data_IF_039287201266
#
_entry.id   IF_039287201266
#
_cell.length_a   1.000
_cell.length_b   1.000
_cell.length_c   1.000
_cell.angle_alpha   90.00
_cell.angle_beta   90.00
_cell.angle_gamma   90.00
#
_symmetry.space_group_name_H-M   'P 1'
#
loop_
_entity.id
_entity.type
_entity.pdbx_description
1 polymer ?
#
# COMPACT_ATOMS: atom_id res chain seq x y z
N UNK A 1 11.51 27.73 11.14
CA UNK A 1 10.53 28.71 11.65
C UNK A 1 10.50 29.75 10.82
N UNK A 2 11.08 31.05 10.72
CA UNK A 2 10.28 32.20 10.06
C UNK A 2 10.06 31.64 8.41
N UNK A 3 10.25 30.78 7.37
CA UNK A 3 10.18 30.52 6.49
C UNK A 3 8.88 29.52 6.17
N UNK A 4 9.16 28.42 7.26
CA UNK A 4 7.80 27.76 7.29
C UNK A 4 6.30 28.24 8.04
N UNK A 5 6.54 30.03 8.65
CA UNK A 5 5.54 30.14 9.31
C UNK A 5 5.28 31.41 8.03
N UNK A 6 5.77 32.15 7.52
CA UNK A 6 5.01 33.41 6.22
C UNK A 6 4.81 32.03 4.79
N UNK A 7 5.18 30.37 4.91
CA UNK A 7 4.65 29.82 3.93
C UNK A 7 2.96 29.60 4.18
N UNK A 8 3.19 28.82 5.21
CA UNK A 8 1.46 28.56 6.10
C UNK A 8 0.52 29.51 5.39
N UNK A 9 1.35 31.15 6.53
CA UNK A 9 0.20 32.14 6.34
C UNK A 9 0.24 32.66 4.85
N UNK A 10 0.82 32.46 4.31
CA UNK A 10 0.37 32.74 2.36
C UNK A 10 -0.30 31.64 2.04
N UNK A 11 -0.62 30.60 2.18
CA UNK A 11 -1.36 29.57 1.66
C UNK A 11 -2.50 29.78 1.85
N UNK A 12 -3.31 30.42 2.99
CA UNK A 12 -4.33 30.41 2.85
C UNK A 12 -5.13 31.88 2.58
N UNK A 13 -4.37 32.89 2.17
CA UNK A 13 -4.58 33.63 1.08
C UNK A 13 -4.47 33.51 -0.44
N UNK A 14 -4.26 32.25 -1.10
CA UNK A 14 -3.69 31.92 -2.40
C UNK A 14 -4.59 30.50 -2.64
N UNK A 15 -5.49 30.34 -3.47
CA UNK A 15 -6.32 28.92 -3.43
C UNK A 15 -5.04 27.96 -4.44
N UNK A 16 -5.11 26.66 -4.18
CA UNK A 16 -4.29 25.59 -4.38
C UNK A 16 -3.65 25.48 -5.72
N UNK A 17 -4.32 26.18 -6.85
CA UNK A 17 -4.16 26.58 -8.17
C UNK A 17 -3.28 27.84 -8.04
N UNK A 18 -3.43 28.38 -7.68
CA UNK A 18 -2.55 29.40 -8.01
C UNK A 18 -1.00 29.30 -7.42
N UNK A 19 -0.52 29.34 -8.98
CA UNK A 19 1.21 29.24 -9.07
C UNK A 19 2.34 30.40 -7.84
N UNK A 20 2.06 29.94 -6.54
CA UNK A 20 3.39 31.05 -6.37
C UNK A 20 4.49 30.37 -5.76
N UNK A 21 5.63 31.78 -6.25
CA UNK A 21 7.15 31.41 -6.31
C UNK A 21 7.29 29.58 -5.33
N UNK A 22 6.63 29.40 -4.27
CA UNK A 22 6.63 28.43 -3.27
C UNK A 22 6.37 27.14 -4.24
N UNK A 23 5.17 27.06 -4.67
CA UNK A 23 4.38 26.15 -5.52
C UNK A 23 4.72 25.45 -6.61
N UNK A 24 6.04 26.42 -7.35
CA UNK A 24 6.11 26.13 -8.42
C UNK A 24 7.05 24.93 -8.66
N UNK A 25 6.97 23.86 -9.02
CA UNK A 25 7.93 22.71 -9.22
C UNK A 25 9.17 23.46 -9.78
N UNK A 26 10.03 22.62 -8.77
CA UNK A 26 11.62 23.02 -9.48
C UNK A 26 11.50 22.88 -11.27
N UNK A 27 12.95 23.44 -11.68
CA UNK A 27 12.61 23.45 -13.11
C UNK A 27 13.04 22.29 -13.72
N UNK A 28 13.51 20.81 -12.99
CA UNK A 28 13.93 19.46 -12.94
C UNK A 28 13.05 18.95 -12.66
N UNK A 29 11.73 19.01 -12.02
CA UNK A 29 10.72 18.38 -11.47
C UNK A 29 9.61 18.14 -12.24
N UNK A 30 9.59 16.75 -12.61
CA UNK A 30 9.30 16.20 -13.54
C UNK A 30 7.85 15.29 -13.00
N UNK A 31 7.61 16.02 -11.58
CA UNK A 31 6.81 15.62 -10.62
C UNK A 31 6.63 13.40 -10.98
N UNK A 32 7.15 13.19 -11.65
CA UNK A 32 7.37 11.28 -11.63
C UNK A 32 6.29 10.81 -12.62
N UNK A 33 6.51 9.83 -12.81
CA UNK A 33 5.36 8.75 -13.57
C UNK A 33 4.16 8.07 -12.99
N UNK A 34 2.56 8.29 -13.15
CA UNK A 34 2.11 7.13 -12.39
C UNK A 34 1.90 6.22 -13.43
N UNK A 35 1.77 5.13 -12.18
CA UNK A 35 1.66 3.61 -13.11
C UNK A 35 0.46 3.38 -13.80
N UNK A 36 0.53 2.84 -14.76
CA UNK A 36 -1.04 2.75 -15.75
C UNK A 36 -1.04 1.26 -15.33
N UNK A 37 -2.04 0.95 -14.88
CA UNK A 37 -2.84 -0.17 -14.63
C UNK A 37 -4.00 -0.21 -15.61
N UNK A 38 -4.23 -1.96 -16.62
CA UNK A 38 -5.23 -2.48 -16.89
C UNK A 38 -6.76 -2.18 -16.23
N UNK A 39 -6.27 -2.63 -14.57
CA UNK A 39 -7.68 -2.82 -13.94
C UNK A 39 -7.61 -1.76 -12.72
N UNK A 40 -8.83 -2.09 -12.01
CA UNK A 40 -8.57 -0.74 -11.43
C UNK A 40 -8.22 -1.64 -9.45
N UNK A 41 -6.52 -0.71 -9.47
CA UNK A 41 -6.58 -1.16 -7.84
C UNK A 41 -6.03 -0.48 -6.96
N UNK A 42 -6.15 -0.83 -5.83
CA UNK A 42 -5.62 -0.23 -4.66
C UNK A 42 -4.97 1.57 -4.32
N UNK A 43 -4.98 2.50 -3.74
CA UNK A 43 -4.48 3.57 -4.17
C UNK A 43 -2.98 3.33 -3.59
N UNK A 44 -3.10 2.41 -2.63
CA UNK A 44 -1.25 2.35 -2.57
C UNK A 44 -0.52 1.82 -3.68
N UNK A 45 -1.34 1.06 -4.78
CA UNK A 45 -0.54 1.15 -6.24
C UNK A 45 -0.43 2.29 -7.22
N UNK A 46 -1.42 3.32 -6.92
CA UNK A 46 -1.03 4.38 -7.69
C UNK A 46 -0.14 5.46 -7.53
N UNK A 47 0.50 5.79 -6.67
CA UNK A 47 1.35 6.64 -6.38
C UNK A 47 2.47 6.63 -6.87
N UNK A 48 2.95 8.21 -7.33
CA UNK A 48 3.40 8.79 -8.55
C UNK A 48 5.01 8.44 -7.88
N UNK A 49 5.64 7.63 -9.03
CA UNK A 49 7.00 7.52 -8.54
C UNK A 49 8.19 7.92 -9.89
N UNK A 50 9.45 7.55 -9.31
CA UNK A 50 9.84 8.00 -10.60
C UNK A 50 11.26 6.48 -10.71
N UNK A 51 11.32 5.83 -12.05
CA UNK A 51 11.97 4.87 -11.56
C UNK A 51 13.35 4.83 -12.19
N UNK A 52 13.77 4.81 -10.98
CA UNK A 52 15.71 5.42 -11.13
C UNK A 52 16.33 3.91 -11.84
N UNK A 53 17.52 4.41 -12.94
CA UNK A 53 18.27 3.24 -13.40
C UNK A 53 17.31 2.40 -14.77
N UNK A 54 18.29 1.36 -14.96
CA UNK A 54 18.07 0.59 -15.62
C UNK A 54 16.59 -0.75 -15.29
N UNK A 55 15.33 -0.54 -15.89
CA UNK A 55 15.07 -1.60 -15.89
C UNK A 55 15.38 -2.99 -15.66
N UNK A 56 15.10 -4.41 -14.99
CA UNK A 56 15.76 -5.41 -15.44
C UNK A 56 14.34 -6.67 -15.20
N UNK A 57 13.84 -6.85 -16.80
CA UNK A 57 12.68 -7.58 -16.89
C UNK A 57 13.28 -9.19 -16.28
N UNK A 58 12.93 -9.52 -14.67
CA UNK A 58 13.00 -11.01 -13.91
C UNK A 58 11.85 -11.05 -13.53
N UNK A 59 11.46 -12.50 -13.79
CA UNK A 59 10.05 -13.09 -13.01
C UNK A 59 10.95 -13.47 -11.72
N UNK A 60 10.00 -12.88 -10.26
CA UNK A 60 10.24 -14.06 -9.47
C UNK A 60 10.06 -15.22 -9.73
N UNK A 61 10.82 -16.18 -9.11
CA UNK A 61 11.04 -17.49 -8.62
C UNK A 61 9.86 -17.85 -7.72
N UNK A 62 9.05 -18.90 -7.83
CA UNK A 62 7.46 -19.36 -6.99
C UNK A 62 8.38 -19.39 -5.56
N UNK A 63 9.41 -19.81 -4.71
CA UNK A 63 10.15 -19.28 -3.68
C UNK A 63 10.07 -17.83 -3.24
N UNK A 64 10.48 -17.00 -3.98
CA UNK A 64 10.72 -15.29 -4.34
C UNK A 64 9.19 -15.28 -3.88
N UNK A 65 8.14 -14.86 -4.55
CA UNK A 65 6.58 -14.99 -4.54
C UNK A 65 6.14 -15.42 -3.61
N UNK A 66 6.73 -16.77 -3.18
CA UNK A 66 5.74 -17.01 -1.40
C UNK A 66 6.29 -16.35 -0.60
N UNK A 67 7.49 -15.66 -0.38
CA UNK A 67 7.76 -14.85 0.67
C UNK A 67 7.68 -13.78 0.44
N UNK A 68 7.22 -13.07 -0.85
CA UNK A 68 6.80 -11.92 -0.58
C UNK A 68 5.37 -11.77 -0.38
N UNK A 69 4.40 -12.49 -0.84
CA UNK A 69 3.57 -12.91 -0.31
C UNK A 69 3.09 -12.69 0.92
N UNK A 70 3.49 -13.89 1.77
CA UNK A 70 3.87 -13.99 3.55
C UNK A 70 3.85 -12.39 4.06
N UNK A 71 5.31 -11.86 3.37
CA UNK A 71 5.80 -10.39 3.77
C UNK A 71 4.49 -9.68 4.24
N UNK A 72 3.96 -9.76 2.70
CA UNK A 72 3.05 -8.40 2.52
C UNK A 72 1.76 -8.94 2.93
N UNK A 73 1.41 -9.87 3.42
CA UNK A 73 0.16 -10.56 4.36
C UNK A 73 0.59 -10.18 6.15
N UNK A 74 1.86 -10.01 6.01
CA UNK A 74 1.94 -10.17 7.49
C UNK A 74 2.56 -8.32 8.02
N UNK A 75 2.64 -7.61 7.06
CA UNK A 75 3.20 -6.02 7.10
C UNK A 75 2.58 -5.15 6.40
N UNK A 76 1.56 -5.33 5.67
CA UNK A 76 0.41 -4.57 5.42
C UNK A 76 -0.62 -3.72 5.93
N UNK A 77 -0.83 -3.07 6.52
CA UNK A 77 -1.90 -2.51 7.30
C UNK A 77 -3.01 -2.63 6.74
N UNK A 78 -2.90 -2.26 5.13
CA UNK A 78 -4.74 -2.68 4.53
C UNK A 78 -4.99 -4.34 4.50
N UNK A 79 -3.71 -5.20 5.19
CA UNK A 79 -3.76 -6.20 4.92
C UNK A 79 -4.21 -7.15 6.21
N UNK A 80 -4.00 -6.16 7.12
CA UNK A 80 -4.47 -6.35 8.76
C UNK A 80 -6.10 -6.37 9.05
N UNK A 81 -7.05 -5.53 7.79
CA UNK A 81 -8.04 -5.51 8.35
C UNK A 81 -9.10 -6.95 7.81
N UNK A 82 -8.19 -7.46 6.40
CA UNK A 82 -8.61 -9.01 5.72
C UNK A 82 -8.62 -10.09 7.11
N UNK A 83 -7.10 -10.08 7.40
CA UNK A 83 -7.01 -10.85 8.61
C UNK A 83 -7.45 -11.04 9.61
N UNK A 84 -8.57 -9.56 10.34
CA UNK A 84 -9.63 -9.74 11.31
C UNK A 84 -10.63 -10.49 10.62
N UNK A 85 -10.82 -9.96 9.25
CA UNK A 85 -12.25 -10.65 9.10
C UNK A 85 -12.43 -11.97 9.02
N UNK A 86 -10.78 -12.32 8.51
CA UNK A 86 -10.68 -14.23 8.51
C UNK A 86 -10.65 -14.30 10.06
N UNK A 87 -10.38 -14.09 10.43
CA UNK A 87 -10.21 -14.58 11.82
C UNK A 87 -11.44 -14.23 12.84
N UNK A 88 -12.13 -13.66 12.55
CA UNK A 88 -13.76 -13.58 13.04
C UNK A 88 -14.69 -14.51 11.98
N UNK A 89 -14.25 -14.78 11.09
CA UNK A 89 -15.54 -16.18 9.94
C UNK A 89 -14.57 -17.40 10.65
N UNK A 90 -13.32 -17.58 10.90
CA UNK A 90 -13.05 -18.86 11.85
C UNK A 90 -13.33 -19.32 13.37
N UNK A 91 -13.63 -17.76 14.13
CA UNK A 91 -14.03 -17.87 14.98
C UNK A 91 -15.69 -18.25 15.37
N UNK A 92 -16.21 -18.32 14.51
CA UNK A 92 -17.65 -18.17 14.36
C UNK A 92 -17.78 -19.39 13.90
N UNK A 93 -17.14 -20.06 12.86
CA UNK A 93 -17.05 -21.15 12.31
C UNK A 93 -16.72 -22.52 13.21
N UNK A 94 -15.57 -22.52 14.37
CA UNK A 94 -14.98 -22.84 15.02
C UNK A 94 -15.11 -22.48 16.43
N UNK A 95 -16.60 -22.60 17.18
CA UNK A 95 -16.53 -21.75 18.75
C UNK A 95 -15.73 -22.34 19.40
N UNK A 96 -14.94 -23.88 19.62
CA UNK A 96 -14.20 -24.23 20.13
C UNK A 96 -12.62 -24.55 19.95
N UNK A 97 -12.62 -23.99 18.78
CA UNK A 97 -11.36 -23.88 18.70
C UNK A 97 -10.09 -23.12 19.33
N UNK A 98 -9.19 -23.70 19.82
CA UNK A 98 -7.94 -22.70 20.95
C UNK A 98 -7.71 -21.79 19.78
N UNK A 99 -6.93 -20.79 20.44
CA UNK A 99 -6.23 -19.48 19.34
C UNK A 99 -4.91 -20.12 18.63
N UNK A 100 -4.52 -21.21 19.29
CA UNK A 100 -2.72 -21.85 18.42
C UNK A 100 -3.47 -22.60 17.14
N UNK A 101 -5.11 -23.15 17.17
CA UNK A 101 -5.60 -23.94 16.40
C UNK A 101 -6.15 -22.84 15.28
N UNK A 102 -6.63 -21.80 15.87
CA UNK A 102 -6.88 -20.73 14.66
C UNK A 102 -5.56 -19.98 13.97
N UNK A 103 -4.33 -19.88 14.98
CA UNK A 103 -3.86 -19.54 13.90
C UNK A 103 -2.84 -20.15 12.96
N UNK A 104 -2.73 -21.88 13.49
CA UNK A 104 -1.76 -22.56 12.46
C UNK A 104 -3.43 -22.79 11.09
N UNK A 105 -4.69 -22.57 11.36
CA UNK A 105 -5.40 -22.39 9.94
C UNK A 105 -5.12 -21.19 9.32
N UNK A 106 -4.80 -20.14 9.77
CA UNK A 106 -4.38 -18.57 9.17
C UNK A 106 -2.99 -18.80 8.51
N UNK A 107 -1.96 -19.64 9.23
CA UNK A 107 -0.98 -19.56 8.37
C UNK A 107 -1.20 -20.68 7.00
N UNK A 108 -2.56 -21.56 7.10
CA UNK A 108 -2.54 -22.14 5.97
C UNK A 108 -3.41 -22.35 4.83
N UNK A 109 -4.46 -21.60 5.64
CA UNK A 109 -5.88 -20.89 4.93
C UNK A 109 -5.55 -19.46 4.26
N UNK A 110 -5.87 -18.31 4.88
CA UNK A 110 -5.31 -17.28 5.38
C UNK A 110 -5.24 -16.73 3.12
N UNK A 111 -4.25 -17.27 2.89
CA UNK A 111 -3.77 -16.94 1.54
C UNK A 111 -4.68 -17.15 0.38
N UNK A 112 -5.12 -18.66 0.47
CA UNK A 112 -6.11 -19.04 -0.67
C UNK A 112 -7.26 -18.29 0.00
N UNK A 113 -7.59 -18.07 1.03
CA UNK A 113 -8.95 -17.21 1.35
C UNK A 113 -9.22 -16.22 0.50
N UNK A 114 -8.18 -15.07 1.13
CA UNK A 114 -8.00 -14.00 0.28
C UNK A 114 -7.50 -13.71 -1.32
N UNK A 115 -7.13 -14.65 -1.75
CA UNK A 115 -7.94 -14.71 -3.37
C UNK A 115 -9.08 -14.97 -3.74
N UNK A 116 -10.21 -14.99 -2.98
CA UNK A 116 -11.60 -15.97 -3.39
C UNK A 116 -12.58 -14.69 -2.53
N UNK A 117 -12.06 -14.03 -1.58
CA UNK A 117 -12.55 -12.98 -1.04
C UNK A 117 -12.69 -11.59 -1.93
#
# INVERSE_FOLDING_TARGET
MINEEISNFAEYYFPAEVQTKNRRPARHDDRGERATYHVTVPDIFTDVGRLSGKSKDRRLTEQERSHLQTYLLTNCEDVLQYERIFMAEKRFEYRYATEAELEEMKQKEFDGWMFTY
#
